data_IF_340397026335
#
_entry.id   IF_340397026335
#
_cell.length_a   1.000
_cell.length_b   1.000
_cell.length_c   1.000
_cell.angle_alpha   90.00
_cell.angle_beta   90.00
_cell.angle_gamma   90.00
#
_symmetry.space_group_name_H-M   'P 1'
#
loop_
_entity.id
_entity.type
_entity.pdbx_description
1 polymer ?
#
# COMPACT_ATOMS: atom_id res chain seq x y z
N UNK A 1 -43.52 58.11 -39.58
CA UNK A 1 -42.97 57.40 -40.95
C UNK A 1 -41.50 56.60 -40.77
N UNK A 2 -41.62 55.58 -40.34
CA UNK A 2 -40.65 54.06 -41.03
C UNK A 2 -38.79 55.05 -40.77
N UNK A 3 -38.19 54.24 -40.33
CA UNK A 3 -38.14 52.91 -39.82
C UNK A 3 -36.23 52.99 -38.95
N UNK A 4 -36.24 52.06 -38.09
CA UNK A 4 -35.80 50.94 -37.87
C UNK A 4 -33.99 50.86 -38.11
N UNK A 5 -33.17 50.75 -36.58
CA UNK A 5 -32.26 49.99 -36.38
C UNK A 5 -31.00 49.73 -37.23
N UNK A 6 -29.75 50.12 -37.17
CA UNK A 6 -28.42 49.14 -37.21
C UNK A 6 -27.80 49.43 -35.87
N UNK A 7 -27.49 48.68 -34.83
CA UNK A 7 -26.62 47.64 -34.47
C UNK A 7 -25.50 47.62 -34.48
N UNK A 8 -24.73 48.39 -33.19
CA UNK A 8 -23.11 48.41 -32.80
C UNK A 8 -23.14 46.97 -32.40
N UNK A 9 -21.99 46.24 -32.71
CA UNK A 9 -21.80 44.90 -32.32
C UNK A 9 -20.21 45.01 -32.26
N UNK A 10 -19.48 45.49 -31.14
CA UNK A 10 -18.13 45.29 -31.26
C UNK A 10 -17.99 43.97 -30.21
N UNK A 11 -17.44 42.69 -31.65
CA UNK A 11 -17.17 41.41 -31.09
C UNK A 11 -15.89 41.55 -30.61
N UNK A 12 -15.44 41.59 -29.32
CA UNK A 12 -14.16 41.31 -28.83
C UNK A 12 -13.75 39.47 -28.71
N UNK A 13 -13.50 38.96 -29.74
CA UNK A 13 -13.23 37.66 -29.45
C UNK A 13 -11.86 37.29 -28.79
N UNK A 14 -12.21 37.24 -27.11
CA UNK A 14 -11.09 36.85 -26.19
C UNK A 14 -11.34 35.10 -26.37
N UNK A 15 -9.73 35.03 -26.98
CA UNK A 15 -9.57 33.34 -26.82
C UNK A 15 -9.31 32.51 -25.60
N UNK A 16 -10.22 32.46 -24.96
CA UNK A 16 -9.89 31.87 -23.56
C UNK A 16 -9.47 30.18 -24.12
N UNK A 17 -8.40 30.19 -24.80
CA UNK A 17 -8.28 28.36 -24.44
C UNK A 17 -8.02 28.33 -23.09
N UNK A 18 -9.29 27.74 -22.11
CA UNK A 18 -9.05 27.03 -21.37
C UNK A 18 -8.62 25.65 -21.50
N UNK A 19 -7.19 25.40 -21.46
CA UNK A 19 -6.64 23.94 -21.54
C UNK A 19 -7.70 22.91 -20.94
N UNK A 20 -8.07 22.08 -20.94
CA UNK A 20 -9.32 21.30 -20.10
C UNK A 20 -8.23 20.18 -19.35
N UNK A 21 -7.79 20.84 -18.10
CA UNK A 21 -7.31 19.87 -17.38
C UNK A 21 -7.68 18.70 -17.53
N UNK A 22 -7.23 17.65 -17.73
CA UNK A 22 -7.60 16.09 -17.98
C UNK A 22 -7.62 15.50 -16.68
N UNK A 23 -9.26 15.69 -16.15
CA UNK A 23 -9.11 15.54 -14.85
C UNK A 23 -10.02 13.75 -15.39
N UNK A 24 -8.30 12.93 -14.93
CA UNK A 24 -8.73 11.30 -15.71
C UNK A 24 -8.95 11.32 -13.98
N UNK A 25 -10.41 10.64 -13.80
CA UNK A 25 -11.22 10.05 -12.38
C UNK A 25 -10.04 8.93 -12.01
N UNK A 26 -10.44 9.25 -10.21
CA UNK A 26 -9.53 8.01 -9.58
C UNK A 26 -9.88 6.90 -10.08
N UNK A 27 -10.82 6.55 -10.68
CA UNK A 27 -11.39 5.06 -10.96
C UNK A 27 -10.47 4.74 -12.22
N UNK A 28 -10.22 5.74 -13.12
CA UNK A 28 -9.62 5.69 -14.58
C UNK A 28 -7.88 5.56 -14.36
N UNK A 29 -7.69 5.70 -13.26
CA UNK A 29 -6.10 5.75 -12.46
C UNK A 29 -5.85 4.20 -12.27
N UNK A 30 -7.03 3.43 -11.73
CA UNK A 30 -6.81 2.80 -10.84
C UNK A 30 -6.69 1.11 -12.04
N UNK A 31 -7.14 1.53 -13.76
CA UNK A 31 -6.75 0.81 -14.55
C UNK A 31 -5.38 -0.06 -14.17
N UNK A 32 -4.53 0.28 -13.94
CA UNK A 32 -3.06 0.10 -14.11
C UNK A 32 -2.78 -0.56 -12.75
N UNK A 33 -3.58 -0.40 -11.74
CA UNK A 33 -3.34 -1.05 -10.62
C UNK A 33 -4.25 -2.84 -10.29
N UNK A 34 -5.32 -2.68 -11.06
CA UNK A 34 -6.35 -4.21 -11.28
C UNK A 34 -5.90 -4.76 -11.41
N UNK A 35 -5.05 -4.40 -12.61
CA UNK A 35 -4.49 -6.01 -13.19
C UNK A 35 -3.74 -7.17 -12.54
N UNK A 36 -3.38 -6.72 -11.22
CA UNK A 36 -2.40 -7.34 -10.07
C UNK A 36 -2.87 -7.37 -8.71
N UNK A 37 -3.72 -5.84 -8.57
CA UNK A 37 -4.29 -5.41 -7.07
C UNK A 37 -5.41 -6.16 -6.97
N UNK A 38 -6.34 -6.31 -8.26
CA UNK A 38 -7.13 -7.06 -7.96
C UNK A 38 -8.10 -5.65 -8.17
N UNK A 39 -9.59 -6.07 -8.40
CA UNK A 39 -10.32 -4.29 -8.29
C UNK A 39 -11.11 -3.72 -6.82
N UNK A 40 -10.84 -4.58 -5.78
CA UNK A 40 -10.97 -4.06 -4.52
C UNK A 40 -9.75 -3.92 -4.02
N UNK A 41 -8.67 -3.89 -4.63
CA UNK A 41 -7.21 -4.14 -3.95
C UNK A 41 -6.80 -5.73 -3.17
N UNK A 42 -7.63 -6.90 -3.34
CA UNK A 42 -7.54 -7.86 -2.92
C UNK A 42 -7.00 -8.26 -4.22
N UNK A 43 -5.63 -8.99 -4.29
CA UNK A 43 -4.93 -9.67 -5.09
C UNK A 43 -5.32 -11.38 -5.43
N UNK A 44 -5.43 -11.87 -6.07
CA UNK A 44 -5.23 -13.43 -6.71
C UNK A 44 -4.37 -14.02 -6.76
N UNK A 45 -3.46 -13.41 -6.83
CA UNK A 45 -1.79 -13.51 -6.81
C UNK A 45 -1.06 -13.57 -5.73
N UNK A 46 -1.05 -14.18 -4.40
CA UNK A 46 -0.30 -14.24 -3.38
C UNK A 46 1.15 -13.61 -3.30
N UNK A 47 2.05 -13.26 -4.48
CA UNK A 47 2.79 -12.81 -4.23
C UNK A 47 2.97 -11.09 -4.65
N UNK A 48 1.54 -10.83 -5.18
CA UNK A 48 1.10 -9.48 -4.95
C UNK A 48 0.18 -8.77 -3.92
N UNK A 49 0.62 -7.58 -3.49
CA UNK A 49 -0.22 -7.34 -1.76
C UNK A 49 -1.29 -7.26 -1.89
N UNK A 50 -2.28 -7.19 -0.97
CA UNK A 50 -3.42 -6.80 -0.91
C UNK A 50 -3.57 -5.47 -0.56
N UNK A 51 -3.72 -4.41 -0.95
CA UNK A 51 -3.97 -3.05 -0.73
C UNK A 51 -5.20 -2.44 0.11
N UNK A 52 -6.12 -3.27 -0.35
CA UNK A 52 -7.67 -3.07 0.91
C UNK A 52 -7.50 -2.75 1.53
N UNK A 53 -8.18 -1.91 2.18
CA UNK A 53 -8.41 -1.63 3.63
C UNK A 53 -6.89 -0.96 4.51
N UNK A 54 -6.12 -0.86 3.72
CA UNK A 54 -4.52 0.00 4.24
C UNK A 54 -4.88 1.26 4.54
N UNK A 55 -3.83 1.56 5.62
CA UNK A 55 -4.12 3.21 5.94
C UNK A 55 -3.49 3.59 4.39
N UNK A 56 -4.33 4.90 4.16
CA UNK A 56 -3.86 5.89 2.80
C UNK A 56 -2.53 6.66 3.12
N UNK A 57 -1.99 7.00 3.98
CA UNK A 57 -1.13 7.98 4.49
C UNK A 57 0.77 6.55 4.40
N UNK A 58 0.24 5.46 4.71
CA UNK A 58 0.91 3.92 4.61
C UNK A 58 1.40 3.96 2.90
N UNK A 59 0.23 3.34 2.06
CA UNK A 59 -0.08 3.56 0.56
C UNK A 59 0.58 4.78 -0.14
N UNK A 60 0.59 6.13 0.24
CA UNK A 60 1.10 7.14 -0.46
C UNK A 60 2.44 6.68 0.10
N UNK A 61 2.94 6.61 1.03
CA UNK A 61 4.16 6.35 1.98
C UNK A 61 4.97 5.69 0.30
N UNK A 62 4.29 4.75 0.52
CA UNK A 62 5.31 2.90 0.05
C UNK A 62 5.01 3.79 -2.08
N UNK A 63 4.12 4.16 -2.47
CA UNK A 63 3.94 4.96 -3.87
C UNK A 63 4.96 5.54 -4.04
N UNK A 64 5.29 6.80 -3.13
CA UNK A 64 6.39 7.63 -3.44
C UNK A 64 7.84 7.26 -3.07
N UNK A 65 7.95 5.82 -2.51
CA UNK A 65 9.45 5.19 -2.28
C UNK A 65 9.43 4.86 -3.09
N UNK A 66 8.46 4.32 -3.94
CA UNK A 66 8.58 3.33 -5.58
C UNK A 66 8.88 4.04 -6.69
N UNK A 67 8.52 5.04 -6.47
CA UNK A 67 8.50 6.36 -7.51
C UNK A 67 10.48 6.16 -7.28
N UNK A 68 10.88 6.95 -5.77
CA UNK A 68 12.41 7.67 -5.70
C UNK A 68 13.16 6.05 -5.75
N UNK A 69 13.01 5.31 -6.08
CA UNK A 69 13.69 3.87 -5.87
C UNK A 69 14.75 4.08 -5.56
N UNK A 70 14.83 4.68 -4.24
CA UNK A 70 16.67 4.84 -3.36
C UNK A 70 16.09 3.77 -2.63
N UNK A 71 15.16 3.40 -1.39
CA UNK A 71 15.11 2.60 -0.50
C UNK A 71 13.75 1.38 -0.69
N UNK A 72 13.52 1.28 -1.78
CA UNK A 72 12.63 0.50 -2.26
C UNK A 72 12.50 0.32 -3.65
N UNK A 73 12.96 -0.04 -4.14
CA UNK A 73 12.95 -1.07 -5.82
C UNK A 73 12.85 -1.80 -6.16
N UNK A 74 11.74 -1.98 -6.63
CA UNK A 74 10.92 -3.41 -7.38
C UNK A 74 10.26 -2.61 -8.75
N UNK A 75 11.30 -3.05 -10.17
CA UNK A 75 10.75 -2.74 -10.99
C UNK A 75 9.53 -2.31 -11.81
N UNK A 76 8.64 -3.34 -11.52
CA UNK A 76 7.53 -3.63 -11.56
C UNK A 76 6.74 -2.49 -11.24
N UNK A 77 6.69 -1.96 -10.01
CA UNK A 77 5.85 -1.26 -9.52
C UNK A 77 6.53 0.37 -9.40
N UNK A 78 7.99 0.23 -10.01
CA UNK A 78 8.34 1.59 -10.19
C UNK A 78 7.90 1.78 -11.76
N UNK A 79 8.16 0.88 -12.62
CA UNK A 79 7.25 1.30 -14.03
C UNK A 79 5.94 1.84 -14.23
N UNK A 80 5.05 0.76 -13.31
CA UNK A 80 3.80 1.53 -12.97
C UNK A 80 3.41 3.10 -12.41
N UNK A 81 4.29 3.00 -11.27
CA UNK A 81 4.36 4.82 -10.53
C UNK A 81 5.22 5.82 -11.13
N UNK A 82 5.65 5.29 -12.50
CA UNK A 82 7.07 6.43 -12.93
C UNK A 82 5.98 7.84 -13.36
N UNK A 83 5.00 7.41 -13.98
CA UNK A 83 3.98 8.63 -14.40
C UNK A 83 2.90 9.38 -13.74
N UNK A 84 3.30 8.92 -12.59
CA UNK A 84 1.70 9.41 -11.40
C UNK A 84 2.07 10.82 -11.14
N UNK A 85 1.47 11.51 -10.94
CA UNK A 85 1.63 12.96 -10.05
C UNK A 85 1.37 12.23 -8.72
N UNK A 86 1.79 13.33 -8.04
CA UNK A 86 1.83 13.32 -5.83
C UNK A 86 0.10 12.99 -5.79
N UNK A 87 -0.73 13.94 -6.59
CA UNK A 87 -1.84 13.94 -6.49
C UNK A 87 -2.61 12.50 -7.00
N UNK A 88 -2.31 11.83 -7.89
CA UNK A 88 -2.34 10.85 -8.38
C UNK A 88 -2.35 9.03 -7.28
N UNK A 89 -1.44 9.50 -6.74
CA UNK A 89 -1.00 8.74 -5.53
C UNK A 89 -1.42 8.60 -4.30
N UNK A 90 -1.95 10.42 -4.35
CA UNK A 90 -2.69 10.60 -2.72
C UNK A 90 -3.83 9.76 -3.14
N UNK A 91 -4.83 10.06 -4.01
CA UNK A 91 -6.14 10.10 -4.28
C UNK A 91 -6.32 8.31 -4.64
N UNK A 92 -5.50 7.43 -5.36
CA UNK A 92 -5.12 6.04 -5.48
C UNK A 92 -4.78 5.32 -3.53
N UNK A 93 -3.99 5.93 -2.86
CA UNK A 93 -4.20 5.43 -2.03
C UNK A 93 -5.09 5.85 -0.67
N UNK A 94 -5.74 6.64 -1.12
CA UNK A 94 -7.47 6.85 -0.19
C UNK A 94 -8.49 6.28 -1.15
N UNK A 95 -8.27 5.88 -2.35
CA UNK A 95 -8.89 4.76 -2.91
C UNK A 95 -9.24 3.15 -2.21
N UNK A 96 -7.88 2.63 -2.03
CA UNK A 96 -7.73 2.08 -1.46
C UNK A 96 -8.10 1.07 -0.54
N UNK A 97 -7.64 2.81 0.34
CA UNK A 97 -7.96 2.50 2.08
C UNK A 97 -9.44 2.50 2.51
N UNK A 98 -10.40 2.67 1.50
CA UNK A 98 -12.23 2.69 1.48
C UNK A 98 -12.20 1.42 0.92
N UNK A 99 -11.58 0.10 0.84
CA UNK A 99 -12.16 -0.98 0.61
C UNK A 99 -11.83 -1.39 1.12
N UNK A 100 -12.90 -2.71 1.50
CA UNK A 100 -12.88 -3.68 2.29
C UNK A 100 -11.77 -4.58 2.68
N UNK A 101 -11.20 -4.91 3.88
CA UNK A 101 -10.00 -5.70 4.33
C UNK A 101 -10.20 -7.21 3.51
N UNK A 102 -8.97 -7.59 3.01
CA UNK A 102 -9.11 -9.40 2.58
C UNK A 102 -9.22 -9.90 4.08
N UNK A 103 -9.76 -11.02 3.78
CA UNK A 103 -9.81 -12.29 4.84
C UNK A 103 -8.81 -13.42 4.30
N UNK A 104 -8.24 -13.85 5.24
CA UNK A 104 -7.70 -15.32 5.09
C UNK A 104 -7.65 -16.34 6.51
N UNK A 105 -7.12 -17.42 6.56
CA UNK A 105 -7.27 -18.48 7.32
C UNK A 105 -5.27 -18.61 7.97
N UNK A 106 -5.38 -19.30 8.69
CA UNK A 106 -4.23 -19.68 9.52
C UNK A 106 -3.88 -21.33 9.44
N UNK A 107 -3.38 -21.67 9.00
CA UNK A 107 -3.12 -23.03 8.83
C UNK A 107 -2.72 -23.57 10.42
N UNK A 108 -3.29 -24.86 10.31
CA UNK A 108 -2.63 -25.31 11.83
C UNK A 108 -1.47 -25.49 12.53
N UNK A 109 -0.29 -25.61 11.26
CA UNK A 109 0.77 -26.12 11.57
C UNK A 109 1.73 -24.66 11.62
N UNK A 110 0.98 -23.59 11.86
CA UNK A 110 1.68 -22.19 11.90
C UNK A 110 1.05 -21.36 13.23
N UNK A 111 0.25 -21.87 13.71
CA UNK A 111 -1.05 -21.50 14.58
C UNK A 111 0.01 -21.18 15.81
N UNK A 112 0.64 -22.18 16.65
CA UNK A 112 1.35 -21.71 17.80
C UNK A 112 2.71 -21.19 17.95
N UNK A 113 3.20 -21.39 16.70
CA UNK A 113 4.77 -20.59 16.66
C UNK A 113 4.52 -18.87 16.02
N UNK A 114 3.41 -18.59 15.21
CA UNK A 114 2.97 -17.37 14.85
C UNK A 114 1.98 -16.45 15.48
N UNK A 115 1.42 -17.46 16.63
CA UNK A 115 1.28 -16.55 17.50
C UNK A 115 1.87 -16.14 18.46
N UNK A 116 2.77 -17.08 18.79
CA UNK A 116 3.80 -16.58 19.89
C UNK A 116 4.71 -15.36 19.29
N UNK A 117 4.82 -15.57 18.22
CA UNK A 117 5.94 -14.64 17.63
C UNK A 117 5.37 -12.77 17.81
N UNK A 118 3.99 -13.31 17.09
CA UNK A 118 3.21 -11.92 17.20
C UNK A 118 2.79 -11.19 18.54
N UNK A 119 2.02 -11.98 19.23
CA UNK A 119 1.56 -11.68 20.59
C UNK A 119 2.81 -11.63 21.44
N UNK A 120 3.74 -12.44 21.73
CA UNK A 120 4.76 -12.21 22.76
C UNK A 120 6.51 -12.53 22.04
N UNK A 121 7.04 -11.95 20.70
CA UNK A 121 8.03 -12.36 20.15
C UNK A 121 9.01 -13.60 20.93
N UNK A 122 10.30 -13.28 20.71
CA UNK A 122 10.75 -14.18 21.27
C UNK A 122 11.88 -14.17 21.65
N UNK A 123 11.96 -13.70 23.24
CA UNK A 123 12.96 -13.21 23.81
C UNK A 123 14.39 -13.78 23.76
N UNK A 124 14.82 -15.35 23.39
CA UNK A 124 15.71 -16.02 23.16
C UNK A 124 16.57 -15.41 21.60
N UNK A 125 15.42 -15.33 21.09
CA UNK A 125 15.94 -14.37 19.58
C UNK A 125 15.98 -12.89 19.47
N UNK A 126 15.74 -12.44 20.30
CA UNK A 126 15.26 -10.58 20.52
C UNK A 126 14.59 -10.01 19.86
N UNK A 127 13.63 -10.72 19.47
CA UNK A 127 12.53 -10.65 18.45
C UNK A 127 10.96 -10.21 19.46
N UNK A 128 10.80 -8.53 18.98
CA UNK A 128 10.15 -8.46 19.76
C UNK A 128 8.67 -8.38 19.27
N UNK A 129 7.40 -8.52 20.03
CA UNK A 129 6.39 -8.67 19.47
C UNK A 129 5.75 -7.66 18.62
N UNK A 130 5.17 -8.42 17.50
CA UNK A 130 4.71 -7.90 16.19
C UNK A 130 3.29 -6.65 16.43
N UNK A 131 2.76 -7.54 17.83
CA UNK A 131 1.59 -6.50 18.57
C UNK A 131 2.23 -5.66 18.70
N UNK A 132 3.01 -4.81 19.40
CA UNK A 132 3.19 -3.52 20.08
C UNK A 132 3.59 -2.55 18.67
N UNK A 133 3.35 -2.85 17.62
CA UNK A 133 3.75 -1.94 16.71
C UNK A 133 2.23 -1.96 15.85
N UNK A 134 1.50 -3.37 15.59
CA UNK A 134 0.80 -3.56 14.29
C UNK A 134 -0.42 -4.33 15.01
N UNK A 135 -0.38 -3.89 16.48
CA UNK A 135 -1.74 -3.96 17.30
C UNK A 135 -2.51 -5.61 17.34
N UNK A 136 -3.46 -6.05 18.41
CA UNK A 136 -4.11 -7.01 18.58
C UNK A 136 -4.74 -7.73 17.22
N UNK A 137 -5.18 -6.97 16.68
CA UNK A 137 -5.65 -7.63 15.62
C UNK A 137 -4.76 -7.20 14.21
N UNK A 138 -3.63 -7.11 13.81
CA UNK A 138 -3.04 -6.07 12.95
C UNK A 138 -3.79 -5.56 12.11
N UNK A 139 -4.17 -4.60 12.73
CA UNK A 139 -4.91 -3.64 12.29
C UNK A 139 -3.94 -1.97 12.09
N UNK A 140 -2.89 -2.31 12.58
CA UNK A 140 -1.75 -1.25 12.29
C UNK A 140 -2.18 -0.21 13.58
N UNK A 141 -1.47 0.95 13.01
CA UNK A 141 -1.50 2.50 13.40
C UNK A 141 -0.94 3.32 12.54
N UNK A 142 -1.94 3.89 11.62
CA UNK A 142 -1.73 4.67 10.54
C UNK A 142 -1.00 6.17 11.24
N UNK A 143 -1.58 6.53 12.30
CA UNK A 143 -0.66 7.58 12.63
C UNK A 143 0.95 8.00 13.00
N UNK A 144 0.89 6.57 13.26
CA UNK A 144 2.84 6.39 13.75
C UNK A 144 3.08 5.61 12.45
N UNK A 145 2.40 5.66 11.35
CA UNK A 145 3.07 4.77 9.83
C UNK A 145 3.05 3.77 10.25
N UNK A 146 2.40 2.97 10.79
CA UNK A 146 2.75 1.27 11.26
C UNK A 146 1.45 0.43 10.20
N UNK A 147 1.63 -0.06 8.79
CA UNK A 147 0.96 -0.63 8.23
C UNK A 147 -0.25 -1.67 8.78
N UNK A 148 -1.29 -1.82 8.22
CA UNK A 148 -2.08 -3.13 8.21
C UNK A 148 -1.75 -4.59 8.01
N UNK A 149 -1.56 -5.31 8.46
CA UNK A 149 -1.00 -6.71 8.53
C UNK A 149 -1.97 -7.77 8.43
N UNK A 150 -3.16 -7.93 8.94
CA UNK A 150 -4.43 -8.43 9.06
C UNK A 150 -4.29 -8.66 7.45
N UNK A 151 -4.90 -9.66 7.19
CA UNK A 151 -5.49 -10.23 5.81
C UNK A 151 -4.45 -10.46 4.55
N UNK A 152 -3.47 -9.80 4.96
CA UNK A 152 -2.32 -9.80 3.76
C UNK A 152 -1.85 -11.17 3.56
N UNK A 153 -1.53 -11.30 2.08
CA UNK A 153 -1.06 -12.51 1.74
C UNK A 153 0.19 -13.09 2.38
N UNK A 154 0.48 -14.43 3.00
CA UNK A 154 1.57 -14.47 3.68
C UNK A 154 2.90 -14.82 2.67
N UNK A 155 2.83 -15.16 1.14
CA UNK A 155 4.03 -15.29 0.47
C UNK A 155 4.92 -13.79 0.39
N UNK A 156 3.67 -13.08 0.19
CA UNK A 156 4.04 -11.51 0.19
C UNK A 156 4.86 -11.00 1.54
N UNK A 157 4.30 -11.21 2.71
CA UNK A 157 4.31 -10.94 4.03
C UNK A 157 5.84 -11.39 3.93
N UNK A 158 6.05 -12.40 3.83
CA UNK A 158 7.93 -13.57 3.52
C UNK A 158 8.94 -12.80 2.66
N UNK A 159 8.11 -12.02 1.47
CA UNK A 159 8.80 -11.74 0.85
C UNK A 159 9.34 -10.55 1.13
N UNK A 160 8.64 -9.81 1.84
CA UNK A 160 9.30 -8.58 2.79
C UNK A 160 10.10 -8.53 3.76
N UNK A 161 9.12 -9.57 4.83
CA UNK A 161 10.30 -9.99 6.13
C UNK A 161 11.72 -10.30 5.27
N UNK A 162 12.22 -10.88 4.32
CA UNK A 162 13.18 -11.08 3.71
C UNK A 162 13.83 -10.07 3.20
N UNK A 163 13.43 -9.44 2.39
CA UNK A 163 13.66 -8.06 1.48
C UNK A 163 14.45 -7.13 2.48
N UNK A 164 13.70 -6.61 3.99
CA UNK A 164 14.17 -6.40 5.15
C UNK A 164 15.35 -6.65 5.42
N UNK A 165 15.29 -8.28 5.83
CA UNK A 165 17.04 -8.89 6.90
C UNK A 165 17.61 -8.92 5.07
N UNK A 166 17.57 -8.68 4.16
CA UNK A 166 18.53 -8.61 3.03
C UNK A 166 19.33 -7.14 2.84
N UNK A 167 18.23 -6.57 3.59
CA UNK A 167 18.44 -4.79 2.88
C UNK A 167 17.93 -4.17 1.83
N UNK A 168 17.25 -5.18 0.90
CA UNK A 168 16.93 -4.75 -0.17
C UNK A 168 15.49 -4.18 -0.31
N UNK A 169 14.94 -4.12 1.01
CA UNK A 169 14.31 -2.90 1.51
C UNK A 169 14.78 -1.85 2.81
N UNK A 170 15.17 -0.58 2.33
CA UNK A 170 15.48 0.04 3.94
C UNK A 170 14.60 0.91 3.73
N UNK A 171 13.43 1.59 3.41
CA UNK A 171 12.29 2.26 3.79
C UNK A 171 11.62 2.21 5.05
N UNK A 172 12.52 1.83 6.19
CA UNK A 172 12.10 1.55 7.41
C UNK A 172 12.23 2.70 8.34
N UNK A 173 11.60 3.10 9.53
CA UNK A 173 11.68 4.57 10.23
C UNK A 173 12.86 3.93 11.00
N UNK A 174 13.78 4.75 11.18
CA UNK A 174 14.94 4.03 12.09
C UNK A 174 15.08 2.20 12.38
N UNK A 175 15.13 1.83 10.84
CA UNK A 175 15.51 0.69 10.58
C UNK A 175 15.02 -0.39 11.42
N UNK A 176 13.62 -0.06 12.42
CA UNK A 176 13.23 -0.99 12.51
C UNK A 176 12.83 -2.71 12.10
N UNK A 177 12.21 -2.50 11.11
CA UNK A 177 11.74 -3.30 10.15
C UNK A 177 13.32 -4.66 9.72
N UNK A 178 13.92 -4.08 9.75
CA UNK A 178 15.16 -4.93 9.50
C UNK A 178 16.01 -5.36 10.38
N UNK A 179 15.56 -4.34 11.67
CA UNK A 179 16.52 -4.66 13.10
C UNK A 179 15.79 -5.93 13.26
N UNK A 180 14.55 -6.65 13.12
CA UNK A 180 13.37 -6.95 13.96
C UNK A 180 13.97 -8.58 12.84
N UNK A 181 13.65 -7.97 11.53
CA UNK A 181 13.89 -9.60 10.17
C UNK A 181 15.29 -10.11 10.03
N UNK A 182 16.26 -9.18 10.80
CA UNK A 182 17.37 -9.87 10.64
C UNK A 182 18.12 -11.06 11.92
N UNK A 183 17.04 -10.78 12.62
CA UNK A 183 16.85 -12.40 13.85
C UNK A 183 15.91 -13.78 13.54
N UNK A 184 15.38 -13.45 12.26
CA UNK A 184 14.26 -14.40 12.08
C UNK A 184 14.85 -15.73 10.97
N UNK A 185 14.17 -16.57 11.65
CA UNK A 185 14.63 -17.75 10.86
C UNK A 185 13.91 -17.71 9.50
N UNK A 186 13.69 -18.39 8.42
CA UNK A 186 12.90 -18.80 7.44
C UNK A 186 11.67 -19.09 7.93
N UNK A 187 12.00 -20.02 8.90
CA UNK A 187 10.28 -20.54 9.46
C UNK A 187 9.74 -19.98 10.73
N UNK A 188 10.09 -19.04 11.13
CA UNK A 188 9.85 -17.76 11.98
C UNK A 188 9.08 -17.00 11.04
N UNK A 189 9.74 -16.45 9.76
CA UNK A 189 8.62 -15.74 8.90
C UNK A 189 7.68 -16.40 8.10
N UNK A 190 8.19 -17.65 8.25
CA UNK A 190 6.65 -18.28 7.38
C UNK A 190 5.64 -18.60 8.68
N UNK A 191 5.86 -18.95 9.98
CA UNK A 191 5.17 -18.37 10.83
C UNK A 191 4.15 -17.55 10.90
N UNK A 192 4.99 -16.32 11.57
CA UNK A 192 4.35 -15.05 11.52
C UNK A 192 3.54 -14.64 9.93
N UNK A 193 4.35 -14.87 9.04
CA UNK A 193 3.05 -14.34 7.82
C UNK A 193 1.86 -15.30 7.75
N UNK A 194 2.11 -16.31 7.74
CA UNK A 194 0.52 -17.61 8.22
C UNK A 194 -0.24 -17.14 9.25
N UNK A 195 0.05 -16.47 10.21
CA UNK A 195 -0.73 -16.06 11.41
C UNK A 195 -1.59 -15.27 10.99
N UNK A 196 -0.76 -13.57 10.47
CA UNK A 196 -0.97 -12.67 10.25
C UNK A 196 -2.29 -12.83 8.92
N UNK A 197 -1.85 -13.55 8.02
CA UNK A 197 -2.83 -13.88 7.02
C UNK A 197 -3.89 -14.18 7.92
N UNK A 198 -4.24 -15.19 8.43
CA UNK A 198 -5.98 -15.69 8.92
C UNK A 198 -6.16 -14.34 10.54
N UNK A 199 -5.29 -13.70 10.91
CA UNK A 199 -5.58 -12.46 11.53
C UNK A 199 -6.83 -11.88 11.58
N UNK A 200 -7.45 -11.10 12.61
CA UNK A 200 -9.02 -10.80 12.51
C UNK A 200 -9.39 -10.25 13.93
#
# INVERSE_FOLDING_TARGET
MKKILFAVVLCWASAINAAAEQTNTVVEKTALCVACHGQQGISVNPQWPNLAGQHASYLLKQLKDYKNITTRNVPVMTAIVANLSDADMAALAEYYAKQPLGEGATPEKYLKRGEQLYRGGDFKKHITACIACHGPRGTGNGQAGFPLLSGQHAPYTIQQLQAFKDKKRSNDLNAIMRDISERMSQEDMEAVAYYIQGLH
#
